data_IF_733781670758
#
_entry.id   IF_733781670758
#
_cell.length_a   1.000
_cell.length_b   1.000
_cell.length_c   1.000
_cell.angle_alpha   90.00
_cell.angle_beta   90.00
_cell.angle_gamma   90.00
#
_symmetry.space_group_name_H-M   'P 1'
#
loop_
_entity.id
_entity.type
_entity.pdbx_description
1 polymer ?
#
# COMPACT_ATOMS: atom_id res chain seq x y z
N UNK A 1 -38.23 -16.63 -0.79
CA UNK A 1 -37.54 -17.22 -2.27
C UNK A 1 -36.30 -17.23 -1.97
N UNK A 2 -35.61 -18.31 -2.79
CA UNK A 2 -34.51 -18.79 -2.92
C UNK A 2 -33.32 -17.79 -3.05
N UNK A 3 -33.67 -16.36 -3.68
CA UNK A 3 -33.23 -14.99 -3.47
C UNK A 3 -32.68 -14.61 -2.45
N UNK A 4 -33.24 -14.65 -1.36
CA UNK A 4 -33.40 -14.19 -0.05
C UNK A 4 -32.21 -14.98 1.20
N UNK A 5 -32.37 -16.20 0.75
CA UNK A 5 -31.66 -17.40 1.94
C UNK A 5 -30.03 -16.83 1.36
N UNK A 6 -29.35 -16.38 -0.34
CA UNK A 6 -28.42 -16.57 -0.44
C UNK A 6 -27.70 -14.77 -0.28
N UNK A 7 -28.71 -13.63 -0.27
CA UNK A 7 -28.41 -12.12 0.31
C UNK A 7 -27.45 -12.21 0.75
N UNK A 8 -27.24 -13.05 2.17
CA UNK A 8 -25.75 -12.74 3.01
C UNK A 8 -24.89 -13.78 2.39
N UNK A 9 -24.65 -14.71 1.61
CA UNK A 9 -23.78 -15.15 1.01
C UNK A 9 -23.52 -14.70 0.21
N UNK A 10 -24.01 -14.34 -0.86
CA UNK A 10 -23.66 -13.26 -1.45
C UNK A 10 -23.26 -11.98 -1.75
N UNK A 11 -23.63 -11.36 -0.41
CA UNK A 11 -23.01 -9.27 0.06
C UNK A 11 -22.04 -9.42 0.78
N UNK A 12 -21.01 -9.70 0.20
CA UNK A 12 -19.54 -9.80 0.97
C UNK A 12 -18.73 -11.01 1.46
N UNK A 13 -19.07 -12.36 0.55
CA UNK A 13 -18.03 -13.31 1.21
C UNK A 13 -16.65 -13.19 2.16
N UNK A 14 -16.42 -13.93 2.64
CA UNK A 14 -15.00 -14.08 3.57
C UNK A 14 -14.51 -13.25 3.47
N UNK A 15 -13.86 -13.22 2.09
CA UNK A 15 -12.72 -12.60 1.72
C UNK A 15 -13.38 -10.88 1.38
N UNK A 16 -14.15 -10.08 1.79
CA UNK A 16 -14.73 -9.15 1.61
C UNK A 16 -14.47 -8.29 3.00
N UNK A 17 -14.94 -9.48 3.74
CA UNK A 17 -14.91 -9.43 5.31
C UNK A 17 -13.41 -9.20 6.13
N UNK A 18 -12.39 -10.28 5.22
CA UNK A 18 -10.90 -10.40 5.94
C UNK A 18 -10.37 -8.78 5.19
N UNK A 19 -10.90 -8.52 4.21
CA UNK A 19 -10.35 -7.26 3.52
C UNK A 19 -10.63 -6.06 4.18
N UNK A 20 -11.81 -5.66 4.80
CA UNK A 20 -12.57 -4.62 5.13
C UNK A 20 -11.90 -4.58 6.85
N UNK A 21 -11.70 -5.93 7.11
CA UNK A 21 -10.71 -5.69 8.79
C UNK A 21 -9.26 -5.26 8.71
N UNK A 22 -8.64 -6.21 7.68
CA UNK A 22 -7.38 -5.73 7.01
C UNK A 22 -7.28 -4.19 7.46
N UNK A 23 -7.67 -3.58 6.32
CA UNK A 23 -7.64 -2.41 6.05
C UNK A 23 -8.26 -1.26 7.10
N UNK A 24 -9.48 -1.76 8.18
CA UNK A 24 -9.42 -1.06 9.69
C UNK A 24 -8.35 -1.21 10.60
N UNK A 25 -8.08 -2.35 10.68
CA UNK A 25 -6.37 -2.30 10.97
C UNK A 25 -5.27 -1.68 10.73
N UNK A 26 -5.11 -1.75 9.26
CA UNK A 26 -4.03 -0.61 8.68
C UNK A 26 -4.10 0.56 8.84
N UNK A 27 -5.42 1.35 8.63
CA UNK A 27 -5.86 2.86 9.22
C UNK A 27 -5.76 3.23 10.73
N UNK A 28 -6.09 2.45 11.43
CA UNK A 28 -5.81 2.53 12.54
C UNK A 28 -4.32 2.18 13.43
N UNK A 29 -3.57 1.71 12.65
CA UNK A 29 -2.56 1.49 12.73
C UNK A 29 -0.92 2.05 12.69
N UNK A 30 -1.58 2.24 11.27
CA UNK A 30 -0.41 3.02 10.71
C UNK A 30 0.07 4.29 11.11
N UNK A 31 -0.73 5.32 11.44
CA UNK A 31 -0.69 6.85 11.96
C UNK A 31 0.29 6.91 13.45
N UNK A 32 -0.23 5.75 14.17
CA UNK A 32 0.52 5.43 15.05
C UNK A 32 1.83 4.42 15.33
N UNK A 33 1.96 3.61 14.43
CA UNK A 33 3.50 3.21 14.23
C UNK A 33 4.33 4.78 13.43
N UNK A 34 3.74 4.87 12.17
CA UNK A 34 4.47 6.05 11.43
C UNK A 34 5.24 7.52 12.23
N UNK A 35 4.17 7.76 13.53
CA UNK A 35 4.70 8.94 14.86
C UNK A 35 5.38 8.61 15.60
N UNK A 36 5.84 7.45 15.68
CA UNK A 36 6.63 6.90 16.57
C UNK A 36 7.63 6.22 15.68
N UNK A 37 7.97 6.52 14.34
CA UNK A 37 8.86 6.20 13.12
C UNK A 37 9.50 7.46 13.06
N UNK A 38 8.75 7.91 12.54
CA UNK A 38 9.03 10.30 12.68
C UNK A 38 9.93 10.23 13.73
N UNK A 39 9.26 10.40 15.29
CA UNK A 39 10.39 10.22 16.56
C UNK A 39 11.89 9.93 16.41
N UNK A 40 11.94 8.52 15.70
CA UNK A 40 12.98 7.79 15.98
C UNK A 40 13.91 7.87 14.38
N UNK A 41 13.66 9.06 13.64
CA UNK A 41 14.42 9.04 12.11
C UNK A 41 14.73 8.02 11.42
N UNK A 42 14.41 7.09 11.72
CA UNK A 42 14.69 5.52 10.95
C UNK A 42 13.89 5.94 9.92
N UNK A 43 14.23 5.10 8.66
CA UNK A 43 13.59 5.01 7.70
C UNK A 43 13.19 3.29 7.40
N UNK A 44 12.09 3.31 6.97
CA UNK A 44 11.49 2.06 6.50
C UNK A 44 11.95 1.39 6.13
N UNK A 45 12.06 -0.12 6.62
CA UNK A 45 12.72 -1.18 6.13
C UNK A 45 12.13 -2.10 4.72
N UNK A 46 13.39 -2.48 3.69
CA UNK A 46 12.66 -2.74 2.65
C UNK A 46 12.08 -4.13 3.09
N UNK A 47 11.33 -4.64 1.69
CA UNK A 47 10.92 -5.94 1.63
C UNK A 47 11.74 -7.18 2.20
N UNK A 48 13.34 -7.33 1.57
CA UNK A 48 13.86 -8.22 1.59
C UNK A 48 14.75 -8.49 3.41
N UNK A 49 14.42 -7.52 3.93
CA UNK A 49 14.75 -7.22 5.10
C UNK A 49 14.08 -7.98 5.84
N UNK A 50 12.42 -7.64 5.83
CA UNK A 50 11.32 -8.49 6.37
C UNK A 50 11.24 -10.10 5.92
N UNK A 51 11.26 -9.87 4.95
CA UNK A 51 11.06 -11.58 4.17
C UNK A 51 12.47 -12.65 4.02
N UNK A 52 13.17 -11.66 4.36
CA UNK A 52 14.88 -12.04 4.42
C UNK A 52 15.18 -13.13 5.56
N UNK A 53 16.21 -13.50 5.21
CA UNK A 53 16.71 -14.57 6.60
C UNK A 53 17.15 -13.61 8.10
N UNK A 54 16.89 -14.35 8.85
CA UNK A 54 16.87 -13.74 10.23
C UNK A 54 18.02 -12.84 10.27
N UNK A 55 19.19 -12.68 10.15
CA UNK A 55 20.44 -12.49 10.31
C UNK A 55 20.11 -10.65 10.23
N UNK A 56 19.50 -10.69 9.03
CA UNK A 56 18.88 -9.03 8.03
C UNK A 56 17.67 -8.47 8.27
N UNK A 57 17.02 -9.43 9.64
CA UNK A 57 15.76 -8.59 10.13
C UNK A 57 16.21 -7.66 10.73
N UNK A 58 14.88 -6.51 10.91
CA UNK A 58 15.45 -5.41 11.77
C UNK A 58 15.50 -6.12 13.35
N UNK A 59 16.16 -5.42 14.08
CA UNK A 59 16.12 -5.71 15.59
C UNK A 59 15.22 -5.27 16.39
N UNK A 60 14.90 -4.33 16.00
CA UNK A 60 13.85 -3.49 16.34
C UNK A 60 12.36 -3.39 16.27
N UNK A 61 12.02 -3.93 16.89
CA UNK A 61 10.36 -4.08 16.83
C UNK A 61 9.22 -3.19 15.96
N UNK A 62 9.69 -1.54 15.75
CA UNK A 62 9.14 -0.68 15.45
C UNK A 62 9.68 -0.94 14.08
N UNK A 63 10.84 -1.31 13.56
CA UNK A 63 11.18 -1.70 12.24
C UNK A 63 10.60 -2.93 11.52
N UNK A 64 10.55 -4.00 12.76
CA UNK A 64 9.65 -5.30 11.86
C UNK A 64 8.05 -4.34 11.64
N UNK A 65 7.54 -3.86 12.22
CA UNK A 65 6.09 -3.78 12.67
C UNK A 65 5.78 -2.22 11.41
N UNK A 66 6.70 -1.60 10.73
CA UNK A 66 6.77 -0.92 10.15
C UNK A 66 6.85 -1.57 8.23
N UNK A 67 7.60 -2.29 8.80
CA UNK A 67 8.10 -3.13 7.24
C UNK A 67 7.20 -3.94 7.22
N UNK A 68 6.53 -4.75 8.02
CA UNK A 68 5.30 -5.83 8.01
C UNK A 68 4.60 -4.79 7.23
N UNK A 69 3.90 -3.84 7.61
CA UNK A 69 2.82 -2.82 8.02
C UNK A 69 2.78 -2.26 6.08
N UNK A 70 3.81 -1.91 6.08
CA UNK A 70 4.29 -1.44 3.90
C UNK A 70 4.31 -2.87 3.25
N UNK A 71 4.60 -4.53 3.65
CA UNK A 71 4.20 -5.39 2.77
C UNK A 71 2.59 -5.04 2.36
N UNK A 72 2.03 -5.76 3.51
CA UNK A 72 0.77 -6.21 3.78
C UNK A 72 -0.24 -4.78 2.99
N UNK A 73 -0.07 -3.16 3.28
CA UNK A 73 -0.62 -1.97 2.69
C UNK A 73 -0.13 -2.48 1.14
N UNK A 74 1.23 -2.95 0.59
CA UNK A 74 1.29 -3.26 -0.72
C UNK A 74 0.77 -4.12 -1.45
N UNK A 75 0.21 -5.05 -0.43
CA UNK A 75 -0.88 -6.16 -0.80
C UNK A 75 -1.79 -5.99 -1.22
N UNK A 76 -2.63 -5.32 -0.20
CA UNK A 76 -3.42 -5.05 -0.32
C UNK A 76 -4.19 -3.86 -1.64
N UNK A 77 -2.88 -2.84 -1.78
CA UNK A 77 -3.13 -2.14 -2.61
C UNK A 77 -3.01 -2.58 -4.46
N UNK A 78 -2.38 -3.42 -4.75
CA UNK A 78 -2.10 -3.83 -5.74
C UNK A 78 -3.24 -5.53 -6.25
N UNK A 79 -3.78 -6.02 -5.35
CA UNK A 79 -5.65 -6.30 -5.16
C UNK A 79 -6.38 -5.59 -5.60
N UNK A 80 -6.80 -4.27 -5.13
CA UNK A 80 -7.40 -3.42 -5.27
C UNK A 80 -7.08 -3.07 -6.63
N UNK A 81 -6.06 -2.59 -7.19
CA UNK A 81 -5.39 -2.44 -8.62
C UNK A 81 -6.05 -3.09 -9.49
N UNK A 82 -5.27 -4.38 -9.44
CA UNK A 82 -5.62 -5.61 -10.21
C UNK A 82 -6.76 -5.92 -10.26
N UNK A 83 -7.84 -5.80 -9.25
CA UNK A 83 -9.48 -5.90 -9.45
C UNK A 83 -10.41 -4.66 -10.49
N UNK A 84 -9.42 -3.41 -10.62
CA UNK A 84 -10.37 -2.84 -11.06
C UNK A 84 -9.42 -2.31 -12.42
N UNK A 85 -8.64 -2.97 -12.74
CA UNK A 85 -8.02 -3.07 -14.02
C UNK A 85 -8.62 -4.54 -14.91
N UNK A 86 -8.76 -5.61 -14.16
CA UNK A 86 -9.04 -6.45 -14.91
C UNK A 86 -10.93 -6.72 -14.67
N UNK A 87 -11.27 -6.10 -13.85
CA UNK A 87 -13.07 -5.67 -13.70
C UNK A 87 -13.71 -4.48 -13.23
N UNK A 88 -13.94 -3.55 -14.13
CA UNK A 88 -14.13 -2.14 -14.08
C UNK A 88 -15.66 -2.28 -13.75
N UNK A 89 -16.59 -3.52 -13.03
CA UNK A 89 -17.81 -3.52 -12.83
C UNK A 89 -17.68 -2.96 -10.93
N UNK A 90 -16.01 -3.56 -10.69
CA UNK A 90 -15.99 -2.97 -8.83
C UNK A 90 -16.01 -1.66 -9.02
N UNK A 91 -17.28 -1.51 -8.49
CA UNK A 91 -17.41 0.31 -8.45
C UNK A 91 -16.85 0.61 -6.92
N UNK A 92 -16.47 -0.07 -5.67
CA UNK A 92 -15.98 0.16 -4.82
C UNK A 92 -14.85 0.57 -4.26
N UNK A 93 -14.51 2.09 -4.75
CA UNK A 93 -13.13 2.24 -4.45
C UNK A 93 -12.67 2.43 -3.19
N UNK A 94 -11.55 2.22 -2.62
CA UNK A 94 -11.39 1.68 -0.89
C UNK A 94 -10.52 2.61 -0.69
N UNK A 95 -10.70 3.98 -1.09
CA UNK A 95 -9.43 5.19 -1.36
C UNK A 95 -9.72 5.63 -0.03
N UNK A 96 -10.62 5.60 1.24
CA UNK A 96 -10.11 6.08 2.17
C UNK A 96 -9.38 4.83 3.30
N UNK A 97 -9.42 3.89 3.59
CA UNK A 97 -8.33 2.97 4.18
C UNK A 97 -6.86 3.26 3.79
N UNK A 98 -7.42 3.25 2.05
CA UNK A 98 -5.81 3.00 1.36
C UNK A 98 -5.27 4.74 1.77
N UNK A 99 -5.75 5.77 1.63
CA UNK A 99 -4.96 6.64 1.97
C UNK A 99 -4.96 7.03 3.25
N UNK A 100 -5.53 6.27 4.67
CA UNK A 100 -5.22 6.19 5.82
C UNK A 100 -3.80 5.34 6.14
N UNK A 101 -3.91 4.30 5.18
CA UNK A 101 -2.50 3.18 4.99
C UNK A 101 -1.49 3.91 4.44
N UNK A 102 -1.48 4.86 3.37
CA UNK A 102 -0.30 5.49 2.66
C UNK A 102 0.28 7.14 2.85
N UNK A 103 -0.92 7.40 3.59
CA UNK A 103 -0.17 8.70 3.94
C UNK A 103 0.80 8.75 5.08
N UNK A 104 0.50 8.03 6.12
CA UNK A 104 1.64 7.77 6.88
C UNK A 104 3.09 7.28 6.90
N UNK A 105 3.16 6.44 5.48
CA UNK A 105 4.38 6.06 5.20
C UNK A 105 5.24 7.23 4.25
N UNK A 106 4.12 7.72 2.97
CA UNK A 106 4.61 9.16 2.63
C UNK A 106 4.89 10.30 3.20
N UNK A 107 4.04 10.38 4.37
CA UNK A 107 5.04 10.78 5.35
C UNK A 107 6.20 11.06 5.71
N UNK A 108 6.25 9.91 6.72
CA UNK A 108 7.47 9.52 7.05
C UNK A 108 8.80 9.45 5.97
N UNK A 109 8.58 9.17 4.53
CA UNK A 109 9.49 8.84 3.57
C UNK A 109 10.03 10.06 4.04
N UNK A 110 9.28 11.28 3.37
CA UNK A 110 9.77 12.84 3.26
C UNK A 110 10.49 13.25 4.72
N UNK A 111 9.70 12.79 5.84
CA UNK A 111 10.77 13.18 7.15
C UNK A 111 11.86 12.68 7.28
N UNK A 112 11.88 11.19 7.19
CA UNK A 112 12.69 10.77 7.98
C UNK A 112 14.14 9.71 6.53
N UNK A 113 13.07 10.69 5.06
CA UNK A 113 14.19 10.16 4.35
C UNK A 113 14.26 9.02 3.55
N UNK A 114 14.65 8.80 2.07
CA UNK A 114 14.21 7.99 1.14
C UNK A 114 15.59 6.75 1.38
N UNK A 115 14.42 5.67 0.99
CA UNK A 115 15.53 4.20 1.40
C UNK A 115 16.53 4.47 0.44
N UNK A 116 18.10 4.22 0.87
CA UNK A 116 18.93 3.85 -0.28
C UNK A 116 18.96 2.80 -0.93
N UNK A 117 19.34 3.05 -2.31
CA UNK A 117 19.52 2.20 -3.83
C UNK A 117 19.95 0.51 -3.02
N UNK A 118 19.33 -0.58 -2.93
CA UNK A 118 20.41 -1.78 -2.68
C UNK A 118 18.99 -2.78 -3.58
N UNK A 119 20.21 -3.91 -4.20
CA UNK A 119 19.77 -4.58 -4.52
C UNK A 119 18.57 -5.86 -4.49
N UNK A 120 17.93 -5.86 -3.33
CA UNK A 120 17.33 -6.26 -2.02
C UNK A 120 15.95 -5.52 -2.54
N UNK A 121 15.67 -4.52 -3.16
CA UNK A 121 14.50 -3.90 -3.45
C UNK A 121 13.71 -4.14 -4.97
N UNK A 122 14.45 -4.89 -5.57
CA UNK A 122 13.71 -5.29 -7.09
C UNK A 122 12.37 -5.20 -7.11
N UNK A 123 11.57 -6.14 -5.89
CA UNK A 123 10.11 -6.62 -5.51
C UNK A 123 9.61 -5.33 -5.25
N UNK A 124 9.76 -4.21 -5.02
CA UNK A 124 9.37 -2.93 -4.32
C UNK A 124 9.10 -1.69 -5.45
N UNK A 125 10.21 -2.39 -6.55
CA UNK A 125 10.24 -1.45 -7.93
C UNK A 125 9.44 -1.99 -8.99
N UNK A 126 9.12 -3.40 -9.00
CA UNK A 126 8.14 -4.31 -9.44
C UNK A 126 6.60 -4.07 -9.16
N UNK A 127 6.46 -4.00 -7.97
CA UNK A 127 5.03 -3.54 -7.85
C UNK A 127 5.03 -1.80 -7.62
N UNK A 128 5.79 -0.92 -7.57
CA UNK A 128 5.61 0.42 -8.00
C UNK A 128 5.50 0.87 -9.22
N UNK A 129 5.82 -0.02 -10.30
CA UNK A 129 5.64 -0.20 -11.90
C UNK A 129 4.19 -0.54 -12.03
N UNK A 130 4.42 -1.96 -11.12
CA UNK A 130 2.44 -2.05 -11.66
C UNK A 130 1.83 -0.94 -11.06
N UNK A 131 1.60 -0.65 -9.81
CA UNK A 131 0.54 0.18 -8.84
C UNK A 131 1.04 1.33 -10.14
N UNK A 132 1.76 2.29 -10.51
CA UNK A 132 1.84 3.08 -11.10
C UNK A 132 0.87 3.08 -12.61
N UNK A 133 1.09 2.32 -13.13
CA UNK A 133 0.62 1.56 -14.65
C UNK A 133 -1.15 0.76 -14.28
N UNK A 134 -1.57 0.81 -13.46
CA UNK A 134 -2.85 0.56 -12.67
C UNK A 134 -3.57 1.89 -12.30
N UNK A 135 -2.98 2.33 -11.92
CA UNK A 135 -3.43 4.02 -11.47
C UNK A 135 -3.68 4.48 -13.07
N UNK A 136 -3.08 4.97 -14.03
CA UNK A 136 -2.86 5.58 -15.52
C UNK A 136 -4.44 4.81 -15.76
N UNK A 137 -4.18 3.63 -15.64
CA UNK A 137 -5.27 2.91 -16.36
C UNK A 137 -6.50 3.50 -15.85
N UNK A 138 -6.68 3.10 -14.55
CA UNK A 138 -8.00 3.12 -13.68
C UNK A 138 -8.34 4.85 -14.07
N UNK A 139 -7.65 5.39 -13.62
CA UNK A 139 -7.84 7.34 -14.05
C UNK A 139 -8.55 7.15 -15.78
N UNK A 140 -7.79 6.80 -16.65
CA UNK A 140 -8.07 6.96 -18.16
C UNK A 140 -9.34 6.27 -18.10
N UNK A 141 -9.98 5.06 -17.42
CA UNK A 141 -10.68 4.16 -17.74
C UNK A 141 -12.11 4.51 -17.10
N UNK A 142 -12.00 5.18 -16.01
CA UNK A 142 -12.99 5.78 -15.36
C UNK A 142 -13.78 6.77 -15.40
N UNK A 143 -12.66 7.52 -16.45
CA UNK A 143 -12.71 9.22 -16.37
C UNK A 143 -12.64 9.86 -15.46
N UNK A 144 -11.80 10.88 -15.46
CA UNK A 144 -11.94 12.20 -14.55
C UNK A 144 -13.17 12.88 -14.11
N UNK A 145 -14.34 12.58 -14.59
CA UNK A 145 -15.74 12.40 -13.97
C UNK A 145 -16.17 11.92 -12.87
N UNK A 146 -15.31 10.64 -12.69
CA UNK A 146 -15.19 9.96 -11.39
C UNK A 146 -14.09 9.98 -10.30
N UNK A 147 -14.54 11.37 -9.54
CA UNK A 147 -13.08 11.60 -8.89
C UNK A 147 -12.61 11.25 -7.64
N UNK A 148 -13.41 9.33 -7.21
CA UNK A 148 -13.04 8.69 -6.13
C UNK A 148 -12.22 7.83 -7.22
N UNK A 149 -12.24 7.62 -8.38
CA UNK A 149 -11.22 6.81 -9.49
C UNK A 149 -9.66 7.79 -9.06
N UNK A 150 -9.81 9.25 -9.38
CA UNK A 150 -8.99 10.32 -9.29
C UNK A 150 -8.33 10.36 -8.00
N UNK A 151 -8.78 10.08 -6.95
CA UNK A 151 -8.37 10.21 -5.56
C UNK A 151 -7.40 8.81 -5.54
N UNK A 152 -8.42 7.64 -5.69
CA UNK A 152 -7.60 6.38 -5.42
C UNK A 152 -6.04 6.53 -6.66
N UNK A 153 -6.74 6.77 -7.59
CA UNK A 153 -5.16 6.95 -8.86
C UNK A 153 -4.03 7.92 -7.96
N UNK A 154 -4.16 8.78 -7.50
CA UNK A 154 -3.01 9.66 -6.65
C UNK A 154 -2.43 8.97 -5.20
N UNK A 155 -3.73 8.00 -5.00
CA UNK A 155 -3.04 7.28 -3.79
C UNK A 155 -2.12 6.06 -4.00
N UNK A 156 -2.78 5.35 -4.88
CA UNK A 156 -1.79 4.43 -5.51
C UNK A 156 -0.21 5.19 -5.98
N UNK A 157 -0.19 6.46 -6.28
CA UNK A 157 0.49 6.53 -7.46
C UNK A 157 1.77 7.39 -6.52
N UNK A 158 1.17 7.48 -4.87
CA UNK A 158 1.68 8.14 -3.68
C UNK A 158 2.61 6.68 -3.62
N UNK A 159 1.96 5.96 -2.94
CA UNK A 159 2.29 4.55 -2.79
C UNK A 159 3.56 3.56 -3.59
N UNK A 160 3.70 4.14 -4.64
CA UNK A 160 4.40 3.89 -5.67
C UNK A 160 5.42 4.90 -5.64
N UNK A 161 5.15 5.77 -5.54
CA UNK A 161 6.31 6.63 -5.35
C UNK A 161 7.10 6.26 -3.95
N UNK A 162 6.52 6.10 -2.90
CA UNK A 162 7.18 5.26 -1.56
C UNK A 162 8.29 4.25 -1.77
N UNK A 163 7.35 2.90 -2.46
CA UNK A 163 8.62 1.98 -2.64
C UNK A 163 9.51 2.19 -4.05
N UNK A 164 9.28 3.17 -4.67
CA UNK A 164 10.63 3.19 -5.81
C UNK A 164 11.39 3.87 -5.20
N UNK A 165 13.04 2.90 -5.60
CA UNK A 165 13.84 3.48 -4.92
C UNK A 165 14.41 4.91 -5.44
N UNK A 166 14.83 5.74 -5.01
CA UNK A 166 15.34 6.95 -5.33
C UNK A 166 16.83 6.99 -5.79
N UNK A 167 17.31 7.41 -6.69
CA UNK A 167 18.74 7.58 -6.83
C UNK A 167 19.20 8.78 -5.98
N UNK A 168 19.84 8.33 -4.83
CA UNK A 168 20.81 8.72 -4.22
C UNK A 168 21.86 9.49 -5.14
N UNK A 169 21.86 10.86 -5.26
CA UNK A 169 22.82 11.77 -5.63
C UNK A 169 23.99 11.48 -5.11
N UNK A 170 25.14 10.83 -5.81
CA UNK A 170 26.31 10.24 -5.38
C UNK A 170 26.88 11.57 -4.82
N UNK A 171 27.17 11.78 -3.75
CA UNK A 171 28.33 12.91 -2.86
C UNK A 171 29.63 11.73 -2.87
N UNK A 172 29.82 12.73 -4.26
CA UNK A 172 31.75 12.30 -4.45
C UNK A 172 32.71 12.98 -3.49
#
# INVERSE_FOLDING_TARGET
GWAVANAPLESFGVGGWARSLAMLAVALVAPMAATAAVLQRNPVPGFAKILGRSTERPTDFSGLFLGTGLILLTILAIGTALGLVFDPRYKDFPFVPLTAGVIPYAVLTLFAGWPERGSERRAELVAAIMLACSAIYIVINESFANWQAVWLGGVLLILAAVLAPVRGARSS
#
